data_IF_093772779844
#
_entry.id   IF_093772779844
#
_cell.length_a   1.000
_cell.length_b   1.000
_cell.length_c   1.000
_cell.angle_alpha   90.00
_cell.angle_beta   90.00
_cell.angle_gamma   90.00
#
_symmetry.space_group_name_H-M   'P 1'
#
loop_
_entity.id
_entity.type
_entity.pdbx_description
1 polymer ?
#
# COMPACT_ATOMS: atom_id res chain seq x y z
N UNK A 1 -3.20 31.75 -5.13
CA UNK A 1 -1.98 31.90 -6.12
C UNK A 1 -2.86 30.53 -6.86
N UNK A 2 -3.38 31.00 -8.21
CA UNK A 2 -3.76 30.11 -8.70
C UNK A 2 -2.19 29.31 -9.93
N UNK A 3 -2.18 27.91 -9.26
CA UNK A 3 -1.59 27.10 -10.47
C UNK A 3 -2.24 25.88 -10.96
N UNK A 4 -3.01 26.43 -12.00
CA UNK A 4 -3.92 25.45 -13.08
C UNK A 4 -5.49 25.31 -12.54
N UNK A 5 -6.34 25.11 -12.02
CA UNK A 5 -7.68 25.77 -12.26
C UNK A 5 -8.26 24.87 -11.50
N UNK A 6 -7.55 24.12 -10.68
CA UNK A 6 -8.43 22.87 -8.85
C UNK A 6 -8.33 23.39 -8.07
N UNK A 7 -9.20 24.99 -7.98
CA UNK A 7 -8.92 24.62 -6.34
C UNK A 7 -9.56 23.39 -5.23
N UNK A 8 -8.72 22.66 -5.03
CA UNK A 8 -8.97 21.46 -3.96
C UNK A 8 -9.36 22.13 -2.70
N UNK A 9 -10.35 22.03 -2.27
CA UNK A 9 -10.68 22.36 -0.96
C UNK A 9 -9.71 21.64 0.34
N UNK A 10 -9.43 21.76 1.10
CA UNK A 10 -9.31 21.12 2.37
C UNK A 10 -9.53 19.59 2.97
N UNK A 11 -11.33 20.15 2.83
CA UNK A 11 -12.16 18.93 3.11
C UNK A 11 -11.88 17.68 1.71
N UNK A 12 -11.62 18.30 0.71
CA UNK A 12 -11.11 17.55 -0.30
C UNK A 12 -9.82 16.75 -0.28
N UNK A 13 -8.79 17.26 0.28
CA UNK A 13 -7.54 16.86 0.40
C UNK A 13 -7.34 15.66 1.50
N UNK A 14 -8.18 16.44 2.53
CA UNK A 14 -8.36 15.70 3.67
C UNK A 14 -8.60 13.73 3.19
N UNK A 15 -9.81 14.06 2.19
CA UNK A 15 -10.86 12.80 1.59
C UNK A 15 -10.12 12.46 0.65
N UNK A 16 -8.87 12.66 0.29
CA UNK A 16 -7.86 11.80 -0.52
C UNK A 16 -6.75 11.11 0.04
N UNK A 17 -6.24 11.76 1.74
CA UNK A 17 -5.43 11.19 2.74
C UNK A 17 -6.01 10.13 3.09
N UNK A 18 -7.57 10.03 3.58
CA UNK A 18 -8.31 8.89 4.14
C UNK A 18 -8.14 7.99 3.15
N UNK A 19 -8.89 8.09 1.66
CA UNK A 19 -8.72 7.19 1.04
C UNK A 19 -7.47 6.70 0.49
N UNK A 20 -6.57 6.69 0.57
CA UNK A 20 -5.20 6.75 0.77
C UNK A 20 -5.06 5.50 1.86
N UNK A 21 -5.16 5.91 3.57
CA UNK A 21 -5.28 5.57 4.55
C UNK A 21 -5.58 4.06 4.23
N UNK A 22 -7.21 4.08 3.75
CA UNK A 22 -8.00 2.73 3.34
C UNK A 22 -7.32 1.96 2.93
N UNK A 23 -6.80 2.45 1.47
CA UNK A 23 -6.12 1.23 0.54
C UNK A 23 -4.73 1.02 0.91
N UNK A 24 -3.92 1.60 1.91
CA UNK A 24 -2.71 1.49 2.79
C UNK A 24 -3.48 0.29 3.52
N UNK A 25 -3.99 0.12 4.21
CA UNK A 25 -5.20 -0.94 5.05
C UNK A 25 -5.05 -1.81 4.03
N UNK A 26 -5.87 -1.89 3.42
CA UNK A 26 -6.28 -2.97 2.35
C UNK A 26 -5.33 -3.70 2.00
N UNK A 27 -4.25 -2.82 1.48
CA UNK A 27 -2.88 -3.94 0.89
C UNK A 27 -2.36 -4.64 2.34
N UNK A 28 -2.23 -3.72 3.08
CA UNK A 28 -1.37 -4.63 4.35
C UNK A 28 -2.41 -5.98 4.50
N UNK A 29 -3.70 -5.83 4.66
CA UNK A 29 -4.65 -7.25 4.83
C UNK A 29 -4.43 -8.05 3.65
N UNK A 30 -4.34 -7.63 2.69
CA UNK A 30 -3.89 -8.76 1.61
C UNK A 30 -2.34 -9.19 1.49
N UNK A 31 -1.28 -8.47 1.69
CA UNK A 31 0.13 -8.70 2.11
C UNK A 31 0.18 -9.76 3.07
N UNK A 32 -0.69 -9.69 4.46
CA UNK A 32 -0.84 -10.74 5.61
C UNK A 32 -1.29 -11.90 5.30
N UNK A 33 -2.28 -11.89 4.79
CA UNK A 33 -2.99 -12.79 4.23
C UNK A 33 -2.34 -13.75 2.97
N UNK A 34 -1.45 -12.84 2.10
CA UNK A 34 -0.68 -13.65 0.94
C UNK A 34 0.76 -14.51 1.52
N UNK A 35 1.37 -13.89 2.70
CA UNK A 35 2.40 -14.32 3.48
C UNK A 35 1.92 -15.88 4.04
N UNK A 36 0.80 -15.00 4.72
CA UNK A 36 0.43 -16.67 5.84
C UNK A 36 0.12 -17.82 4.46
N UNK A 37 -0.52 -17.04 3.55
CA UNK A 37 -0.78 -18.47 2.75
C UNK A 37 0.07 -19.23 1.83
N UNK A 38 1.36 -18.14 1.77
CA UNK A 38 2.82 -18.83 1.20
C UNK A 38 2.78 -19.87 2.53
N UNK A 39 3.52 -19.50 3.74
CA UNK A 39 4.07 -20.22 4.70
C UNK A 39 3.05 -21.37 4.48
N UNK A 40 1.45 -21.37 4.92
CA UNK A 40 0.63 -22.65 4.86
C UNK A 40 0.86 -23.42 3.59
N UNK A 41 1.33 -22.98 2.63
CA UNK A 41 1.60 -23.54 1.14
C UNK A 41 3.16 -24.55 1.64
N UNK A 42 4.20 -23.53 2.03
CA UNK A 42 5.05 -23.99 2.23
C UNK A 42 4.99 -25.52 2.94
N UNK A 43 4.58 -25.45 3.96
CA UNK A 43 4.67 -26.40 5.06
C UNK A 43 3.91 -27.64 4.41
N UNK A 44 2.55 -27.21 4.04
CA UNK A 44 1.74 -28.85 2.99
C UNK A 44 2.36 -29.37 1.93
N UNK A 45 3.46 -28.31 1.23
CA UNK A 45 4.39 -29.45 0.69
C UNK A 45 5.32 -29.70 0.68
N UNK A 46 5.86 -29.31 2.15
CA UNK A 46 7.29 -30.29 2.75
C UNK A 46 8.11 -29.77 1.99
N UNK A 47 9.58 -30.07 2.56
CA UNK A 47 10.72 -30.29 1.86
C UNK A 47 11.56 -31.82 0.80
N UNK A 48 10.20 -32.37 0.79
CA UNK A 48 10.36 -33.89 -0.13
C UNK A 48 11.03 -33.10 -1.61
N UNK A 49 11.31 -34.20 -2.94
CA UNK A 49 12.21 -33.73 -4.24
C UNK A 49 10.89 -32.62 -5.07
N UNK A 50 9.82 -33.00 -4.61
CA UNK A 50 8.40 -32.43 -4.95
C UNK A 50 8.45 -31.26 -4.85
N UNK A 51 8.54 -30.60 -3.30
CA UNK A 51 8.45 -29.40 -2.67
C UNK A 51 9.19 -28.98 -3.16
N UNK A 52 10.07 -29.19 -3.24
CA UNK A 52 12.05 -28.49 -3.41
C UNK A 52 11.91 -28.12 -4.73
N UNK A 53 11.51 -28.75 -5.48
CA UNK A 53 11.07 -28.57 -7.09
C UNK A 53 9.71 -27.69 -7.30
N UNK A 54 8.78 -27.53 -6.66
CA UNK A 54 8.19 -26.88 -6.67
C UNK A 54 8.53 -25.14 -5.98
N UNK A 55 8.99 -25.26 -5.04
CA UNK A 55 9.58 -23.89 -4.67
C UNK A 55 10.88 -23.22 -5.43
N UNK A 56 11.80 -24.35 -6.20
CA UNK A 56 12.54 -23.56 -6.93
C UNK A 56 12.18 -22.88 -8.11
N UNK A 57 10.83 -23.64 -8.72
CA UNK A 57 10.45 -23.22 -10.45
C UNK A 57 9.44 -21.72 -9.56
N UNK A 58 8.78 -21.73 -8.48
CA UNK A 58 7.79 -20.93 -8.37
C UNK A 58 7.82 -19.98 -7.12
N UNK A 59 8.87 -20.15 -6.41
CA UNK A 59 9.56 -19.37 -5.06
C UNK A 59 9.73 -17.95 -5.40
N UNK A 60 10.86 -17.86 -6.59
CA UNK A 60 11.01 -16.60 -6.81
C UNK A 60 9.81 -15.83 -7.35
N UNK A 61 8.80 -16.03 -8.19
CA UNK A 61 7.69 -15.42 -8.53
C UNK A 61 6.61 -15.09 -7.14
N UNK A 62 6.74 -15.87 -5.98
CA UNK A 62 6.16 -15.66 -5.16
C UNK A 62 7.03 -14.44 -3.92
N UNK A 63 7.70 -14.87 -4.24
CA UNK A 63 8.84 -13.57 -3.79
C UNK A 63 8.81 -12.15 -4.71
N UNK A 64 8.60 -12.18 -5.44
CA UNK A 64 7.98 -10.99 -6.34
C UNK A 64 6.67 -10.60 -6.03
N UNK A 65 5.32 -11.19 -5.57
CA UNK A 65 4.45 -10.54 -5.46
C UNK A 65 4.25 -10.12 -3.89
N UNK A 66 5.15 -11.00 -2.95
CA UNK A 66 5.18 -10.88 -1.31
C UNK A 66 6.08 -9.26 -1.30
N UNK A 67 7.43 -9.22 -2.02
CA UNK A 67 7.62 -7.55 -2.55
C UNK A 67 6.81 -6.69 -3.13
N UNK A 68 6.35 -6.70 -3.93
CA UNK A 68 4.74 -5.83 -4.64
C UNK A 68 4.01 -5.57 -3.72
N UNK A 69 3.20 -6.37 -3.07
CA UNK A 69 2.15 -5.92 -1.74
C UNK A 69 3.25 -4.93 -0.50
N UNK A 70 4.20 -5.44 -0.57
CA UNK A 70 5.06 -4.42 0.37
C UNK A 70 5.18 -3.15 -0.23
N UNK A 71 5.35 -3.24 -1.72
CA UNK A 71 5.34 -1.57 -2.25
C UNK A 71 4.54 -1.02 -2.47
N UNK A 72 2.83 -1.24 -2.69
CA UNK A 72 1.91 -0.56 -2.44
C UNK A 72 1.72 -0.35 -1.53
N UNK A 73 1.70 -1.22 -0.34
CA UNK A 73 1.60 -0.59 0.91
C UNK A 73 2.58 0.70 1.22
N UNK A 74 3.78 0.65 1.34
CA UNK A 74 4.19 1.60 1.17
C UNK A 74 4.32 3.14 0.43
N UNK A 75 3.93 3.02 -0.80
CA UNK A 75 3.38 4.03 -1.80
C UNK A 75 2.22 4.54 -1.66
N UNK A 76 1.13 3.89 -0.95
CA UNK A 76 -0.20 4.51 -0.51
C UNK A 76 -0.18 5.25 1.01
N UNK A 77 1.03 4.83 1.97
CA UNK A 77 1.20 5.27 3.18
C UNK A 77 1.77 6.67 2.45
N UNK A 78 3.07 6.65 1.86
CA UNK A 78 3.46 8.01 1.78
C UNK A 78 2.52 8.70 0.86
N UNK A 79 1.55 8.21 0.37
CA UNK A 79 0.80 9.44 -0.38
C UNK A 79 -0.01 9.88 0.54
N UNK A 80 -0.43 9.18 1.34
CA UNK A 80 -1.22 9.85 2.21
C UNK A 80 -0.87 11.18 3.48
N UNK A 81 0.37 10.44 3.85
CA UNK A 81 1.42 11.27 4.57
C UNK A 81 1.45 12.64 3.59
N UNK A 82 1.84 12.72 2.15
CA UNK A 82 1.83 14.17 1.29
C UNK A 82 0.88 14.80 1.62
N UNK A 83 -0.82 13.66 1.29
CA UNK A 83 -1.75 14.57 1.42
C UNK A 83 -1.69 15.61 2.82
N UNK A 84 -2.18 14.35 3.88
CA UNK A 84 -2.45 15.27 5.15
C UNK A 84 -1.01 16.47 5.18
N UNK A 85 0.40 16.25 5.14
CA UNK A 85 0.59 17.66 4.59
C UNK A 85 0.67 18.58 4.23
N UNK A 86 0.23 18.40 3.00
CA UNK A 86 -0.26 19.33 1.84
C UNK A 86 -1.87 19.87 2.59
N UNK A 87 -3.09 19.26 3.09
CA UNK A 87 -4.08 19.89 3.43
C UNK A 87 -3.33 20.82 4.80
N UNK A 88 -2.58 19.72 5.62
CA UNK A 88 -2.12 20.92 6.70
C UNK A 88 -1.14 22.33 6.06
N UNK A 89 -0.42 22.38 5.31
CA UNK A 89 -0.16 23.57 4.75
C UNK A 89 -1.06 24.49 3.95
N UNK A 90 -2.31 24.37 3.26
CA UNK A 90 -3.19 24.41 3.02
C UNK A 90 -3.99 25.38 4.22
N UNK A 91 -4.40 24.33 4.83
CA UNK A 91 -4.93 25.31 6.34
C UNK A 91 -4.44 26.18 7.13
N UNK A 92 -2.98 26.49 6.92
CA UNK A 92 -2.62 27.52 7.33
C UNK A 92 -1.97 28.54 7.12
N UNK A 93 -2.29 28.42 5.39
CA UNK A 93 -1.90 29.43 4.25
C UNK A 93 -3.46 30.13 3.82
N UNK A 94 -4.68 29.61 4.44
CA UNK A 94 -5.73 29.79 4.24
C UNK A 94 -6.45 30.19 5.49
N UNK A 95 -6.00 31.27 6.44
CA UNK A 95 -6.43 31.54 7.90
C UNK A 95 -7.76 32.25 8.17
N UNK A 96 -8.96 31.94 6.57
CA UNK A 96 -10.04 32.92 6.42
C UNK A 96 -11.42 32.01 6.18
N UNK A 97 -12.08 31.38 6.71
CA UNK A 97 -13.78 31.56 7.09
C UNK A 97 -14.07 31.59 8.16
#
# INVERSE_FOLDING_TARGET
MEMQGVTYSVSQINGLAGAMGDLADQFQDVAGRYEVTKEAARTALGDDDYGRGYWQANGPRLEAVGLGLRLLVQAAQREEGRLSQASFTYGQADPGR
#
